data_IF_820298132358
#
_entry.id   IF_820298132358
#
_cell.length_a   1.000
_cell.length_b   1.000
_cell.length_c   1.000
_cell.angle_alpha   90.00
_cell.angle_beta   90.00
_cell.angle_gamma   90.00
#
_symmetry.space_group_name_H-M   'P 1'
#
loop_
_entity.id
_entity.type
_entity.pdbx_description
1 polymer ?
#
# COMPACT_ATOMS: atom_id res chain seq x y z
N UNK A 1 10.64 6.25 1.53
CA UNK A 1 9.44 5.39 2.71
C UNK A 1 8.09 6.07 3.32
N UNK A 2 7.35 5.59 2.25
CA UNK A 2 5.67 5.37 2.08
C UNK A 2 5.45 4.59 3.28
N UNK A 3 4.67 5.10 4.82
CA UNK A 3 4.72 4.34 5.75
C UNK A 3 3.43 4.38 6.45
N UNK A 4 3.03 4.29 7.57
CA UNK A 4 1.45 4.22 8.59
C UNK A 4 1.94 4.10 9.72
N UNK A 5 2.13 5.63 10.31
CA UNK A 5 2.90 5.64 12.12
C UNK A 5 2.44 4.81 12.75
N UNK A 6 1.25 4.03 12.96
CA UNK A 6 0.43 3.09 13.83
C UNK A 6 0.78 2.07 13.10
N UNK A 7 1.77 1.81 11.88
CA UNK A 7 2.43 0.53 11.89
C UNK A 7 3.38 -0.14 12.66
N UNK A 8 3.23 -0.98 13.00
CA UNK A 8 4.91 -1.61 13.89
C UNK A 8 5.27 -1.82 12.96
N UNK A 9 5.19 -2.57 12.28
CA UNK A 9 5.80 -3.30 11.00
C UNK A 9 6.70 -1.81 10.13
N UNK A 10 5.93 -0.51 10.61
CA UNK A 10 6.80 0.67 9.69
C UNK A 10 7.65 1.30 10.92
N UNK A 11 7.52 0.78 11.64
CA UNK A 11 8.04 1.64 12.76
C UNK A 11 9.50 0.78 12.94
N UNK A 12 9.55 -0.70 12.86
CA UNK A 12 10.84 -1.64 12.34
C UNK A 12 11.55 -1.35 11.26
N UNK A 13 10.88 -0.70 10.03
CA UNK A 13 11.63 -0.62 8.93
C UNK A 13 11.95 1.01 8.83
N UNK A 14 11.19 1.53 9.12
CA UNK A 14 12.33 2.89 9.87
C UNK A 14 13.49 2.65 10.69
N UNK A 15 13.32 2.10 11.91
CA UNK A 15 15.05 1.72 12.45
C UNK A 15 15.95 0.69 11.71
N UNK A 16 15.20 0.07 11.16
CA UNK A 16 16.52 -0.82 9.98
C UNK A 16 17.19 0.32 8.84
N UNK A 17 16.14 1.25 8.72
CA UNK A 17 16.74 2.02 7.17
C UNK A 17 17.38 3.33 8.26
N UNK A 18 17.20 3.60 9.18
CA UNK A 18 18.01 4.26 10.24
C UNK A 18 19.10 3.71 10.80
N UNK A 19 19.52 2.50 11.19
CA UNK A 19 20.55 1.70 11.19
C UNK A 19 21.50 1.26 10.63
N UNK A 20 21.08 1.89 8.92
CA UNK A 20 21.83 0.92 7.71
C UNK A 20 22.49 2.96 7.20
N UNK A 21 22.25 4.02 7.80
CA UNK A 21 22.37 5.11 7.35
C UNK A 21 22.11 4.94 5.95
N UNK A 22 20.61 4.46 5.46
CA UNK A 22 19.91 5.00 4.59
C UNK A 22 19.43 6.30 4.00
N UNK A 23 19.49 7.60 3.78
CA UNK A 23 18.36 8.17 3.49
C UNK A 23 16.99 8.22 3.01
N UNK A 24 16.29 8.22 3.26
CA UNK A 24 14.89 7.91 3.39
C UNK A 24 13.62 8.98 3.32
N UNK A 25 12.87 9.48 2.68
CA UNK A 25 12.13 10.37 2.66
C UNK A 25 10.56 9.77 3.44
N UNK A 26 10.29 10.29 4.62
CA UNK A 26 9.16 9.55 5.26
C UNK A 26 7.97 10.16 4.64
N UNK A 27 7.24 9.61 3.73
CA UNK A 27 5.61 9.85 3.40
C UNK A 27 4.62 9.40 4.31
N UNK A 28 3.65 9.58 5.09
CA UNK A 28 2.73 9.55 5.70
C UNK A 28 1.47 8.77 4.69
N UNK A 29 1.25 7.53 4.55
CA UNK A 29 -0.06 6.72 3.52
C UNK A 29 -1.56 7.79 3.84
N UNK A 30 -1.87 7.75 5.50
CA UNK A 30 -2.65 8.54 5.52
C UNK A 30 -3.18 10.09 5.09
N UNK A 31 -1.99 10.51 5.35
CA UNK A 31 -2.16 12.18 4.95
C UNK A 31 -1.94 12.50 3.49
N UNK A 32 -0.85 11.62 2.93
CA UNK A 32 -0.68 11.67 1.32
C UNK A 32 -1.17 10.37 0.92
N UNK A 33 -2.42 10.41 0.89
CA UNK A 33 -2.49 8.82 0.17
C UNK A 33 -2.49 8.97 -1.82
N UNK A 34 -1.39 8.13 -1.56
CA UNK A 34 -0.92 8.02 -3.27
C UNK A 34 -2.33 7.86 -4.60
N UNK A 35 -2.36 9.06 -5.52
CA UNK A 35 -3.11 8.73 -6.36
C UNK A 35 -3.63 7.82 -7.13
N UNK A 36 -4.69 7.63 -7.80
CA UNK A 36 -4.81 6.31 -8.83
C UNK A 36 -3.59 5.80 -9.43
N UNK A 37 -3.53 7.25 -10.02
CA UNK A 37 -2.32 7.19 -11.21
C UNK A 37 -0.94 6.72 -10.74
N UNK A 38 -0.88 7.29 -9.51
CA UNK A 38 0.88 6.69 -8.79
C UNK A 38 0.73 5.07 -8.47
N UNK A 39 -0.36 5.02 -8.27
CA UNK A 39 -0.55 3.43 -7.52
C UNK A 39 -0.40 2.63 -8.68
N UNK A 40 -1.10 3.05 -9.97
CA UNK A 40 -1.06 2.24 -11.13
C UNK A 40 0.23 2.43 -11.89
N UNK A 41 1.02 3.65 -12.01
CA UNK A 41 2.32 3.66 -12.58
C UNK A 41 3.57 2.62 -11.73
N UNK A 42 3.23 2.52 -9.95
CA UNK A 42 3.65 1.50 -9.38
C UNK A 42 3.67 0.53 -9.40
N UNK A 43 2.21 -0.23 -9.89
CA UNK A 43 1.79 -1.37 -10.37
C UNK A 43 2.15 -1.90 -11.30
N UNK A 44 2.10 -1.07 -12.35
CA UNK A 44 2.90 -1.41 -13.59
C UNK A 44 4.35 -1.66 -13.69
N UNK A 45 4.80 -1.30 -13.18
CA UNK A 45 6.60 -1.25 -12.73
C UNK A 45 6.86 -2.32 -11.87
N UNK A 46 6.03 -2.46 -10.82
CA UNK A 46 6.43 -3.98 -10.01
C UNK A 46 6.19 -5.40 -10.59
N UNK A 47 5.36 -4.84 -11.74
CA UNK A 47 4.65 -6.42 -12.15
C UNK A 47 4.39 -7.65 -11.38
N UNK A 48 3.55 -6.85 -10.51
CA UNK A 48 3.14 -7.75 -9.47
C UNK A 48 1.57 -8.08 -9.28
N UNK A 49 1.23 -9.02 -8.85
CA UNK A 49 -0.26 -9.37 -8.85
C UNK A 49 -1.11 -8.20 -7.87
N UNK A 50 -2.14 -7.26 -8.14
CA UNK A 50 -2.99 -6.26 -7.48
C UNK A 50 -3.07 -6.80 -5.84
N UNK A 51 -3.38 -7.83 -5.75
CA UNK A 51 -3.01 -8.55 -4.14
C UNK A 51 -2.45 -8.44 -3.74
N UNK A 52 -0.97 -7.68 -3.97
CA UNK A 52 0.18 -7.57 -3.46
C UNK A 52 -0.06 -6.34 -2.90
N UNK A 53 -0.20 -5.52 -3.36
CA UNK A 53 -0.71 -3.82 -2.86
C UNK A 53 -1.80 -3.36 -2.11
N UNK A 54 -2.78 -4.66 -1.99
CA UNK A 54 -3.40 -4.27 -0.95
C UNK A 54 -2.91 -5.07 0.17
N UNK A 55 -3.56 -4.19 1.20
CA UNK A 55 -3.24 -4.49 2.64
C UNK A 55 -3.93 -5.76 3.06
N UNK A 56 -3.65 -6.83 2.93
CA UNK A 56 -4.55 -8.37 3.28
C UNK A 56 -4.49 -8.75 4.73
N UNK A 57 -3.31 -8.19 5.80
CA UNK A 57 -4.04 -8.01 6.83
C UNK A 57 -4.83 -6.91 7.42
N UNK A 58 -5.45 -5.68 6.89
CA UNK A 58 -6.02 -4.83 7.15
C UNK A 58 -6.94 -5.26 7.39
N UNK A 59 -8.09 -4.76 8.51
CA UNK A 59 -9.37 -4.47 8.33
C UNK A 59 -10.39 -4.34 7.40
N UNK A 60 -9.95 -3.47 6.24
CA UNK A 60 -10.52 -2.96 5.16
C UNK A 60 -10.60 -4.06 4.37
N UNK A 61 -9.54 -5.14 4.23
CA UNK A 61 -9.63 -6.30 3.14
C UNK A 61 -10.46 -7.42 3.81
N UNK A 62 -10.40 -7.61 4.86
CA UNK A 62 -11.69 -8.29 5.85
C UNK A 62 -12.72 -7.93 5.92
N UNK A 63 -13.10 -6.75 6.00
CA UNK A 63 -14.30 -6.31 5.65
C UNK A 63 -15.28 -6.38 5.09
N UNK A 64 -14.24 -5.67 3.30
CA UNK A 64 -15.03 -5.07 2.07
C UNK A 64 -14.92 -7.30 1.17
N UNK A 65 -14.19 -8.52 1.87
CA UNK A 65 -14.05 -9.42 1.07
C UNK A 65 -13.37 -9.06 -0.23
N UNK A 66 -11.79 -8.33 -0.14
CA UNK A 66 -11.14 -8.02 -0.99
C UNK A 66 -10.44 -9.52 -1.48
N UNK A 67 -10.58 -10.13 -0.78
CA UNK A 67 -9.92 -11.63 -1.73
C UNK A 67 -10.86 -12.14 -2.57
N UNK A 68 -12.26 -11.80 -2.35
CA UNK A 68 -12.98 -12.54 -3.31
C UNK A 68 -13.21 -11.53 -4.79
N UNK A 69 -13.32 -10.41 -4.25
CA UNK A 69 -13.62 -9.12 -5.17
C UNK A 69 -12.42 -8.67 -5.65
N UNK A 70 -11.60 -9.08 -5.06
CA UNK A 70 -9.94 -8.87 -6.49
C UNK A 70 -9.87 -10.10 -7.58
N UNK A 71 -10.55 -11.41 -7.31
CA UNK A 71 -10.37 -11.80 -8.32
C UNK A 71 -11.45 -11.73 -9.53
N UNK A 72 -12.75 -10.85 -8.78
CA UNK A 72 -13.63 -10.40 -9.92
C UNK A 72 -13.72 -9.19 -10.37
N UNK A 73 -12.79 -8.44 -10.04
CA UNK A 73 -12.75 -6.80 -10.01
C UNK A 73 -11.46 -6.70 -11.43
N UNK A 74 -11.63 -5.77 -11.67
CA UNK A 74 -10.17 -5.29 -12.22
C UNK A 74 -9.75 -5.04 -11.57
N UNK A 75 -8.28 -4.82 -12.23
CA UNK A 75 -6.94 -4.07 -11.33
C UNK A 75 -7.14 -2.54 -10.83
N UNK A 76 -8.18 -1.82 -12.03
CA UNK A 76 -8.44 -0.45 -11.81
C UNK A 76 -8.71 -0.02 -10.87
N UNK A 77 -10.38 -0.89 -10.78
CA UNK A 77 -11.18 -0.75 -9.57
C UNK A 77 -10.47 -0.91 -8.11
N UNK A 78 -9.37 -1.78 -8.03
CA UNK A 78 -8.91 -2.03 -6.64
C UNK A 78 -7.89 -0.77 -6.46
N UNK A 79 -7.04 -0.45 -7.49
CA UNK A 79 -6.05 0.99 -6.93
C UNK A 79 -7.21 1.60 -6.67
N UNK A 80 -8.15 2.00 -7.60
CA UNK A 80 -9.29 2.93 -6.77
C UNK A 80 -9.34 3.05 -5.46
N UNK A 81 -9.81 1.80 -4.92
CA UNK A 81 -10.30 1.44 -3.58
C UNK A 81 -9.13 1.52 -2.49
N UNK A 82 -7.94 1.40 -3.15
CA UNK A 82 -6.80 1.97 -2.50
C UNK A 82 -6.30 3.56 -2.37
N UNK A 83 -6.45 4.29 -3.42
CA UNK A 83 -6.42 5.52 -2.74
C UNK A 83 -7.43 6.03 -2.19
N UNK A 84 -8.94 5.78 -2.27
CA UNK A 84 -9.57 6.07 -1.55
C UNK A 84 -9.49 5.82 0.27
N UNK A 85 -8.80 5.07 0.75
CA UNK A 85 -8.38 4.56 1.62
C UNK A 85 -6.86 4.76 2.63
#
# INVERSE_FOLDING_TARGET
>A
MVCYNKCGTCRKAKKFLEENNVEFTYREITEDTLSFDELKEVYKNSNLPIKRLLNTSGKVYRDLKLKDKVGEMEDDEVLRLLSEN
#
